data_IF_185156292927
#
_entry.id   IF_185156292927
#
_cell.length_a   1.000
_cell.length_b   1.000
_cell.length_c   1.000
_cell.angle_alpha   90.00
_cell.angle_beta   90.00
_cell.angle_gamma   90.00
#
_symmetry.space_group_name_H-M   'P 1'
#
loop_
_entity.id
_entity.type
_entity.pdbx_description
1 polymer ?
#
# COMPACT_ATOMS: atom_id res chain seq x y z
N UNK A 1 -9.12 -1.16 8.58
CA UNK A 1 -9.64 -0.07 9.53
C UNK A 1 -8.85 0.99 10.85
N UNK A 2 -9.79 1.95 11.04
CA UNK A 2 -9.19 2.95 12.07
C UNK A 2 -8.94 2.37 13.07
N UNK A 3 -7.95 2.86 13.88
CA UNK A 3 -7.74 2.27 15.62
C UNK A 3 -9.13 2.18 16.43
N UNK A 4 -10.36 3.08 16.32
CA UNK A 4 -11.50 2.55 16.86
C UNK A 4 -12.19 1.78 16.49
N UNK A 5 -12.25 1.18 15.29
CA UNK A 5 -13.01 0.09 14.70
C UNK A 5 -12.43 -1.26 14.64
N UNK A 6 -10.73 -1.43 14.46
CA UNK A 6 -10.74 -2.59 15.15
C UNK A 6 -10.83 -2.95 16.55
N UNK A 7 -10.46 -2.09 17.60
CA UNK A 7 -10.71 -2.20 19.13
C UNK A 7 -12.35 -2.80 19.13
N UNK A 8 -13.15 -2.21 18.45
CA UNK A 8 -14.72 -2.68 18.60
C UNK A 8 -15.22 -3.69 17.77
N UNK A 9 -14.52 -4.47 16.63
CA UNK A 9 -14.25 -5.90 16.52
C UNK A 9 -13.78 -6.84 17.25
N UNK A 10 -12.25 -6.67 17.91
CA UNK A 10 -11.90 -7.41 18.43
C UNK A 10 -12.93 -7.70 19.91
N UNK A 11 -13.76 -6.80 20.92
CA UNK A 11 -14.18 -6.68 21.65
C UNK A 11 -15.58 -7.86 21.14
N UNK A 12 -16.47 -7.38 19.87
CA UNK A 12 -17.28 -8.12 19.82
C UNK A 12 -16.86 -9.57 19.06
N UNK A 13 -15.94 -9.91 18.76
CA UNK A 13 -15.51 -11.09 18.17
C UNK A 13 -15.37 -12.27 19.64
N UNK A 14 -14.58 -11.60 20.80
CA UNK A 14 -14.80 -12.10 22.34
C UNK A 14 -15.95 -12.74 22.27
N UNK A 15 -16.77 -12.28 22.19
CA UNK A 15 -18.31 -12.21 22.77
C UNK A 15 -19.06 -11.87 24.04
N UNK A 16 -17.95 -10.76 24.06
CA UNK A 16 -18.19 -9.61 25.73
C UNK A 16 -19.60 -8.85 25.21
N UNK A 17 -20.36 -8.93 26.01
CA UNK A 17 -21.98 -8.38 25.80
C UNK A 17 -20.74 -6.58 25.80
N UNK A 18 -21.21 -5.98 24.77
CA UNK A 18 -20.56 -4.97 24.76
C UNK A 18 -21.47 -3.71 25.93
N UNK A 19 -20.54 -3.20 26.63
CA UNK A 19 -21.09 -2.58 27.62
C UNK A 19 -20.79 -0.49 27.00
N UNK A 20 -21.86 -0.11 27.73
CA UNK A 20 -21.69 1.74 27.16
C UNK A 20 -20.35 2.27 27.43
N UNK A 21 -19.89 2.01 28.63
CA UNK A 21 -18.94 2.76 29.27
C UNK A 21 -17.61 2.27 28.51
N UNK A 22 -17.41 0.89 28.16
CA UNK A 22 -16.33 0.17 27.37
C UNK A 22 -16.25 0.61 25.68
N UNK A 23 -17.31 0.82 25.14
CA UNK A 23 -17.52 1.23 23.57
C UNK A 23 -17.38 2.51 23.65
N UNK A 24 -17.69 3.54 24.52
CA UNK A 24 -17.40 5.10 24.36
C UNK A 24 -16.26 4.94 25.17
N UNK A 25 -15.04 4.69 25.20
CA UNK A 25 -13.70 4.44 25.75
C UNK A 25 -12.80 3.92 24.59
N UNK A 26 -13.30 3.12 23.25
CA UNK A 26 -12.62 2.26 22.50
C UNK A 26 -12.85 3.42 21.19
N UNK A 27 -14.13 3.64 21.16
CA UNK A 27 -14.61 5.11 20.14
C UNK A 27 -13.96 6.57 20.27
N UNK A 28 -13.62 7.22 19.00
CA UNK A 28 -12.51 8.36 19.06
C UNK A 28 -13.97 9.26 18.79
N UNK A 29 -13.55 10.61 18.93
CA UNK A 29 -14.60 11.64 18.12
C UNK A 29 -15.71 11.74 17.86
N UNK A 30 -15.89 11.45 16.49
CA UNK A 30 -17.67 11.64 16.51
C UNK A 30 -18.60 10.37 16.95
N UNK A 31 -17.83 9.27 16.65
CA UNK A 31 -18.39 8.43 17.06
C UNK A 31 -18.87 7.81 18.18
N UNK A 32 -18.09 8.52 19.31
CA UNK A 32 -19.21 9.03 20.49
C UNK A 32 -21.30 9.19 20.32
N UNK A 33 -20.87 9.73 19.42
CA UNK A 33 -22.08 9.82 19.46
C UNK A 33 -23.69 9.10 19.17
N UNK A 34 -22.73 8.14 18.52
CA UNK A 34 -23.46 6.44 17.77
C UNK A 34 -23.26 5.36 18.70
N UNK A 35 -22.80 5.98 20.26
CA UNK A 35 -22.72 4.47 20.90
C UNK A 35 -24.06 4.02 21.55
N UNK A 36 -24.92 4.46 21.57
CA UNK A 36 -26.11 3.91 21.98
C UNK A 36 -26.22 3.12 20.67
N UNK A 37 -26.49 3.43 19.78
CA UNK A 37 -26.55 2.64 18.32
C UNK A 37 -26.27 1.25 18.27
N UNK A 38 -24.73 1.54 18.25
CA UNK A 38 -23.49 0.46 18.13
C UNK A 38 -23.84 -0.45 19.18
N UNK A 39 -23.98 -0.09 20.59
CA UNK A 39 -24.74 -1.08 21.54
C UNK A 39 -26.19 -2.48 20.87
N UNK A 40 -26.73 -1.29 20.79
CA UNK A 40 -28.11 -1.60 20.32
C UNK A 40 -28.04 -2.71 18.71
N UNK A 41 -27.17 -2.18 17.76
CA UNK A 41 -27.00 -3.06 16.49
C UNK A 41 -25.87 -4.49 17.09
N UNK A 42 -25.61 -4.15 17.96
CA UNK A 42 -24.14 -5.42 18.24
C UNK A 42 -24.78 -6.32 19.16
N UNK A 43 -25.09 -5.74 20.09
CA UNK A 43 -25.72 -7.16 21.28
C UNK A 43 -27.20 -7.56 20.58
N UNK A 44 -27.10 -8.50 20.72
CA UNK A 44 -28.37 -9.92 20.24
C UNK A 44 -28.48 -10.19 18.68
N UNK A 45 -27.86 -9.15 18.10
CA UNK A 45 -27.68 -9.98 16.51
C UNK A 45 -26.39 -10.38 16.22
N UNK A 46 -25.40 -10.31 16.68
CA UNK A 46 -24.11 -11.08 16.03
C UNK A 46 -24.06 -12.74 16.78
N UNK A 47 -24.63 -13.35 16.11
CA UNK A 47 -24.32 -14.93 16.42
C UNK A 47 -23.15 -15.41 16.17
N UNK A 48 -23.08 -16.34 16.83
CA UNK A 48 -21.88 -17.14 16.77
C UNK A 48 -21.08 -17.54 15.56
N UNK A 49 -21.52 -17.80 14.84
CA UNK A 49 -20.76 -18.05 13.57
C UNK A 49 -20.43 -16.86 12.52
N UNK A 50 -20.82 -15.60 13.02
CA UNK A 50 -21.03 -14.43 12.49
C UNK A 50 -19.76 -13.84 13.20
N UNK A 51 -19.12 -14.01 14.37
CA UNK A 51 -18.26 -13.84 14.98
C UNK A 51 -17.04 -14.67 14.91
N UNK A 52 -17.15 -16.00 14.40
CA UNK A 52 -16.22 -17.03 13.80
C UNK A 52 -15.89 -16.53 12.58
N UNK A 53 -16.53 -15.35 11.37
CA UNK A 53 -16.14 -15.48 10.14
C UNK A 53 -15.26 -13.85 11.00
N UNK A 54 -15.62 -13.20 11.32
CA UNK A 54 -15.40 -11.68 11.39
C UNK A 54 -13.94 -12.17 12.12
N UNK A 55 -13.64 -13.24 13.20
CA UNK A 55 -12.58 -13.51 13.86
C UNK A 55 -11.46 -14.02 12.46
N UNK A 56 -12.08 -14.99 11.69
CA UNK A 56 -10.87 -15.25 10.49
C UNK A 56 -10.83 -14.02 9.57
N UNK A 57 -11.12 -13.24 9.37
CA UNK A 57 -10.96 -12.00 8.69
C UNK A 57 -10.07 -10.87 9.44
N UNK A 58 -9.99 -10.82 10.88
CA UNK A 58 -9.08 -10.41 11.40
C UNK A 58 -8.03 -10.64 11.37
N UNK A 59 -7.76 -12.21 11.73
CA UNK A 59 -6.59 -13.41 11.56
C UNK A 59 -5.88 -13.15 9.91
N UNK A 60 -6.84 -13.19 9.22
CA UNK A 60 -6.24 -12.53 8.07
C UNK A 60 -5.57 -11.38 7.70
N UNK A 61 -6.21 -10.50 8.09
CA UNK A 61 -5.59 -9.06 8.23
C UNK A 61 -4.31 -9.04 8.90
N UNK A 62 -4.15 -9.75 10.44
CA UNK A 62 -3.02 -9.18 10.82
C UNK A 62 -2.31 -10.24 10.53
N UNK A 63 -2.36 -11.44 9.48
CA UNK A 63 -1.14 -12.08 8.76
C UNK A 63 -0.52 -11.24 7.62
N UNK A 64 -1.37 -10.87 7.12
CA UNK A 64 -0.92 -9.58 5.91
C UNK A 64 -0.24 -8.65 6.23
N UNK A 65 -0.60 -7.88 7.28
CA UNK A 65 -0.03 -6.55 7.80
C UNK A 65 1.68 -6.94 8.31
N UNK A 66 1.72 -8.73 8.96
CA UNK A 66 3.11 -8.74 9.51
C UNK A 66 3.65 -9.18 7.82
N UNK A 67 2.96 -9.62 6.91
CA UNK A 67 3.91 -10.16 5.56
C UNK A 67 4.24 -8.83 4.97
N UNK A 68 3.61 -7.99 5.48
CA UNK A 68 3.67 -6.66 4.67
C UNK A 68 5.26 -6.25 5.30
N UNK A 69 5.06 -6.17 6.77
CA UNK A 69 6.66 -5.68 7.40
C UNK A 69 7.42 -6.56 7.24
N UNK A 70 7.65 -7.96 7.17
CA UNK A 70 8.83 -8.93 6.69
C UNK A 70 9.14 -8.77 5.42
N UNK A 71 8.31 -8.17 4.18
CA UNK A 71 8.58 -7.64 3.19
C UNK A 71 8.98 -6.14 2.65
N UNK A 72 9.32 -5.64 3.89
CA UNK A 72 9.59 -4.32 3.85
C UNK A 72 10.81 -4.27 4.23
N UNK A 73 10.98 -5.07 5.50
CA UNK A 73 12.49 -5.40 5.45
C UNK A 73 13.33 -5.99 5.29
N UNK A 74 13.18 -7.36 4.38
CA UNK A 74 13.95 -7.79 3.22
C UNK A 74 13.70 -6.65 2.18
N UNK A 75 13.48 -5.28 1.83
CA UNK A 75 13.45 -5.04 0.58
C UNK A 75 14.54 -3.99 1.06
N UNK A 76 14.83 -3.46 2.54
CA UNK A 76 15.32 -2.37 3.16
C UNK A 76 16.93 -3.45 2.74
N UNK A 77 16.93 -4.42 3.53
CA UNK A 77 17.96 -5.63 3.14
C UNK A 77 18.66 -5.59 1.85
N UNK A 78 17.91 -5.63 0.61
CA UNK A 78 18.17 -6.00 -0.62
C UNK A 78 18.80 -4.27 -1.19
N UNK A 79 18.16 -3.35 -0.47
CA UNK A 79 18.47 -2.03 -0.88
C UNK A 79 19.93 -1.56 -0.68
N UNK A 80 20.19 -1.90 0.78
CA UNK A 80 21.24 -1.79 1.30
C UNK A 80 22.24 -1.23 0.30
N UNK A 81 23.39 -2.23 -0.52
CA UNK A 81 24.27 -1.92 -0.82
C UNK A 81 24.40 -0.79 -1.95
N UNK A 82 23.16 -0.29 -2.23
CA UNK A 82 22.61 0.58 -3.11
C UNK A 82 22.49 1.95 -2.53
N UNK A 83 22.35 1.97 -0.94
CA UNK A 83 22.41 2.50 -0.46
C UNK A 83 22.36 4.49 -1.21
N UNK A 84 23.40 5.12 -1.21
CA UNK A 84 23.64 5.91 -1.98
C UNK A 84 22.71 6.44 -3.70
N UNK A 85 22.33 5.45 -4.37
CA UNK A 85 21.42 5.38 -5.49
C UNK A 85 20.09 5.59 -4.89
N UNK A 86 19.63 5.04 -3.95
CA UNK A 86 18.17 5.72 -3.01
C UNK A 86 18.36 6.84 -2.39
N UNK A 87 19.39 7.12 -2.00
CA UNK A 87 19.36 8.26 -1.10
C UNK A 87 19.38 9.77 -2.19
N UNK A 88 19.83 9.78 -3.53
CA UNK A 88 20.12 10.35 -4.60
C UNK A 88 17.99 10.79 -4.86
N UNK A 89 17.79 9.32 -5.65
CA UNK A 89 16.46 9.11 -5.63
C UNK A 89 15.35 9.77 -4.94
N UNK A 90 15.47 9.46 -3.49
CA UNK A 90 14.78 10.33 -2.36
C UNK A 90 14.30 11.52 -2.70
N UNK A 91 15.87 12.49 -3.27
CA UNK A 91 15.57 13.79 -3.25
C UNK A 91 14.75 14.50 -4.60
N UNK A 92 14.29 13.28 -5.59
CA UNK A 92 13.38 13.59 -6.36
C UNK A 92 11.62 13.83 -5.72
N UNK A 93 11.32 15.24 -6.04
CA UNK A 93 9.77 15.42 -5.35
C UNK A 93 9.11 14.16 -6.10
N UNK A 94 7.86 13.50 -5.13
CA UNK A 94 7.50 12.68 -5.56
C UNK A 94 7.54 11.45 -5.47
N UNK A 95 8.96 10.90 -5.62
CA UNK A 95 9.67 9.40 -5.11
C UNK A 95 9.63 8.98 -3.81
N UNK A 96 9.25 8.61 -3.24
CA UNK A 96 9.64 7.93 -2.24
C UNK A 96 10.19 6.37 -1.72
N UNK A 97 10.61 5.75 -1.00
CA UNK A 97 11.68 4.90 -0.81
C UNK A 97 11.30 3.53 -1.27
N UNK A 98 9.68 3.13 -1.53
CA UNK A 98 9.81 2.10 -2.09
C UNK A 98 9.45 2.16 -3.70
N UNK A 99 9.26 3.60 -4.23
CA UNK A 99 9.09 3.71 -5.44
C UNK A 99 11.12 4.22 -6.15
N UNK A 100 11.90 4.03 -4.92
CA UNK A 100 13.53 4.45 -5.49
C UNK A 100 13.50 2.45 -5.49
N UNK A 101 13.55 2.02 -4.52
CA UNK A 101 13.66 0.57 -4.36
C UNK A 101 12.79 0.35 -5.78
N UNK A 102 11.90 0.02 -6.06
CA UNK A 102 11.52 -0.23 -7.25
C UNK A 102 12.54 0.30 -8.42
N UNK A 103 12.66 1.11 -8.62
CA UNK A 103 13.32 1.94 -9.76
C UNK A 103 14.97 1.13 -9.80
N UNK A 104 15.62 1.17 -9.11
CA UNK A 104 16.59 0.07 -8.24
C UNK A 104 16.63 -1.46 -8.85
N UNK A 105 15.38 -1.90 -8.71
CA UNK A 105 15.16 -3.15 -8.50
C UNK A 105 15.12 -3.61 -10.44
N UNK A 106 14.54 -2.25 -11.14
CA UNK A 106 14.31 -2.30 -12.50
C UNK A 106 15.25 -2.23 -13.26
N UNK A 107 15.90 -0.62 -13.10
CA UNK A 107 17.01 -0.30 -13.67
C UNK A 107 18.46 -0.74 -13.53
N UNK A 108 18.82 -1.40 -12.11
CA UNK A 108 20.32 -1.75 -11.75
C UNK A 108 20.64 -0.46 -11.26
N UNK A 109 22.17 -0.18 -11.36
CA UNK A 109 22.39 1.00 -10.35
C UNK A 109 23.54 1.21 -11.65
N UNK A 110 23.88 0.21 -12.79
CA UNK A 110 24.73 0.43 -13.90
C UNK A 110 24.31 1.05 -15.32
N UNK A 111 24.75 2.36 -15.30
CA UNK A 111 24.05 3.22 -16.46
C UNK A 111 24.38 2.74 -17.92
N UNK A 112 25.65 2.29 -17.80
CA UNK A 112 25.88 1.83 -19.14
C UNK A 112 25.26 1.28 -20.50
N UNK A 113 24.39 0.63 -19.99
CA UNK A 113 23.37 -0.07 -20.73
C UNK A 113 22.34 0.45 -21.35
N UNK A 114 22.45 2.53 -21.01
CA UNK A 114 21.72 3.25 -21.68
C UNK A 114 22.76 3.93 -22.22
N UNK A 115 22.81 4.35 -23.27
CA UNK A 115 23.92 5.29 -24.33
C UNK A 115 23.93 6.62 -23.70
N UNK A 116 22.29 7.27 -23.57
CA UNK A 116 21.97 8.51 -22.80
C UNK A 116 20.73 8.48 -22.34
N UNK A 117 20.69 9.26 -21.02
CA UNK A 117 19.77 9.79 -20.56
C UNK A 117 18.01 9.53 -21.47
N UNK A 118 18.17 10.43 -22.62
CA UNK A 118 17.03 10.00 -23.55
C UNK A 118 16.58 8.14 -24.12
N UNK A 119 17.75 7.58 -23.61
CA UNK A 119 17.29 6.21 -23.94
C UNK A 119 16.41 5.73 -22.97
N UNK A 120 17.12 5.88 -21.86
CA UNK A 120 16.25 5.56 -20.31
C UNK A 120 14.64 6.23 -20.61
N UNK A 121 14.74 7.43 -20.60
CA UNK A 121 13.51 7.97 -20.42
C UNK A 121 12.79 7.28 -21.79
N UNK A 122 13.09 7.02 -22.88
CA UNK A 122 12.23 6.36 -24.01
C UNK A 122 11.62 4.90 -23.59
N UNK A 123 12.61 4.15 -22.81
CA UNK A 123 12.83 2.96 -21.78
C UNK A 123 11.43 2.89 -21.35
N UNK A 124 11.78 3.53 -20.01
CA UNK A 124 10.91 3.89 -19.05
C UNK A 124 9.34 4.27 -19.30
N UNK A 125 9.17 4.33 -19.97
CA UNK A 125 8.19 4.84 -21.50
C UNK A 125 7.49 6.83 -20.46
N UNK A 126 8.35 7.08 -20.25
CA UNK A 126 8.28 8.57 -19.36
C UNK A 126 8.57 10.01 -20.34
N UNK A 127 9.11 9.72 -21.67
CA UNK A 127 9.25 10.31 -22.78
C UNK A 127 7.63 10.25 -23.55
N UNK A 128 7.19 11.61 -24.09
CA UNK A 128 6.60 11.90 -24.93
C UNK A 128 6.54 11.36 -26.35
N UNK A 129 5.81 10.25 -26.90
CA UNK A 129 6.03 9.87 -27.88
C UNK A 129 6.09 10.75 -29.17
N UNK A 130 7.00 10.94 -29.88
CA UNK A 130 6.88 11.99 -31.06
C UNK A 130 6.63 10.65 -32.58
N UNK A 131 5.79 10.14 -32.86
CA UNK A 131 5.89 9.59 -34.22
C UNK A 131 5.44 10.89 -35.02
N UNK A 132 5.97 11.21 -35.78
CA UNK A 132 5.87 12.15 -36.87
C UNK A 132 6.14 11.26 -38.27
N UNK A 133 5.34 10.54 -38.79
CA UNK A 133 5.22 10.30 -40.63
C UNK A 133 4.28 11.00 -41.30
N UNK A 134 4.81 11.60 -42.08
CA UNK A 134 4.67 12.76 -43.21
C UNK A 134 4.13 13.75 -42.56
N UNK A 135 4.68 14.15 -42.03
CA UNK A 135 3.92 16.07 -41.31
C UNK A 135 2.64 15.70 -40.19
N UNK A 136 2.38 14.62 -40.13
CA UNK A 136 1.39 14.30 -38.75
C UNK A 136 1.58 13.78 -37.64
N UNK A 137 1.01 14.35 -36.95
CA UNK A 137 1.29 13.93 -35.06
C UNK A 137 0.45 12.29 -35.39
N UNK A 138 0.66 11.48 -34.79
CA UNK A 138 -0.37 10.34 -34.61
C UNK A 138 -0.17 10.30 -33.02
N UNK A 139 -1.63 10.25 -32.34
CA UNK A 139 -1.60 9.90 -30.84
C UNK A 139 -1.63 8.49 -30.35
N UNK A 140 -0.13 8.27 -29.24
CA UNK A 140 -0.52 6.68 -28.33
C UNK A 140 0.48 5.58 -29.31
N UNK A 141 0.91 4.78 -29.28
CA UNK A 141 0.85 3.57 -27.71
C UNK A 141 2.49 4.08 -27.07
N UNK A 142 3.33 3.95 -26.35
CA UNK A 142 4.72 3.80 -25.32
C UNK A 142 4.48 2.56 -25.06
N UNK A 143 5.27 1.92 -25.86
CA UNK A 143 5.82 0.13 -25.24
C UNK A 143 7.11 -0.33 -25.74
N UNK A 144 8.23 0.08 -25.67
CA UNK A 144 9.74 -0.33 -26.30
C UNK A 144 10.21 -1.11 -25.96
N UNK A 145 9.55 -2.21 -26.40
CA UNK A 145 10.11 -3.69 -25.92
C UNK A 145 11.99 -3.65 -26.86
N UNK A 146 12.92 -3.43 -25.51
CA UNK A 146 14.16 -4.33 -26.44
C UNK A 146 14.50 -5.08 -26.35
N UNK A 147 14.32 -5.80 -27.53
CA UNK A 147 14.62 -7.13 -27.99
C UNK A 147 16.13 -7.74 -27.91
N UNK A 148 16.72 -8.42 -26.96
CA UNK A 148 18.29 -9.06 -26.62
C UNK A 148 19.17 -9.17 -28.26
#
# INVERSE_FOLDING_TARGET
FGVSGRLLLESIVNGEVLNERQVRDMVKSSLKRKVPELIEALNGRLRLHHRKMIRRHLEHIAYLEQEIQELETEIEQLTMPYRLEMELLDTIPGIKHDAAASIVAELGTDMSHFPSDAHLSSWAGVCPANHESNGKKNEKRTNAEIRD
#
